data_IF_879509624477
#
_entry.id   IF_879509624477
#
_cell.length_a   1.000
_cell.length_b   1.000
_cell.length_c   1.000
_cell.angle_alpha   90.00
_cell.angle_beta   90.00
_cell.angle_gamma   90.00
#
_symmetry.space_group_name_H-M   'P 1'
#
loop_
_entity.id
_entity.type
_entity.pdbx_description
1 polymer ?
#
# COMPACT_ATOMS: atom_id res chain seq x y z
N UNK A 1 18.54 21.06 -10.95
CA UNK A 1 18.25 21.70 -12.26
C UNK A 1 18.88 21.37 -13.23
N UNK A 2 20.26 20.70 -13.11
CA UNK A 2 20.54 20.32 -14.46
C UNK A 2 20.14 18.65 -14.62
N UNK A 3 19.45 17.94 -13.97
CA UNK A 3 18.67 16.46 -14.14
C UNK A 3 17.31 17.00 -14.58
N UNK A 4 16.46 18.08 -14.36
CA UNK A 4 15.45 17.84 -14.70
C UNK A 4 15.49 18.43 -16.31
N UNK A 5 16.16 19.22 -16.79
CA UNK A 5 16.41 19.64 -18.07
C UNK A 5 16.73 18.00 -19.12
N UNK A 6 17.60 17.19 -18.59
CA UNK A 6 18.01 15.96 -18.60
C UNK A 6 16.80 15.37 -19.02
N UNK A 7 15.81 15.31 -18.04
CA UNK A 7 14.61 14.42 -18.09
C UNK A 7 13.48 15.04 -18.88
N UNK A 8 13.42 16.43 -19.00
CA UNK A 8 12.31 17.17 -19.95
C UNK A 8 12.54 17.02 -21.50
N UNK A 9 14.05 16.98 -22.03
CA UNK A 9 15.05 16.57 -22.84
C UNK A 9 14.41 15.04 -23.44
N UNK A 10 14.44 13.89 -22.58
CA UNK A 10 14.44 12.54 -22.77
C UNK A 10 12.99 12.65 -23.06
N UNK A 11 11.92 12.75 -22.27
CA UNK A 11 10.32 13.01 -22.18
C UNK A 11 10.20 12.91 -23.84
N UNK A 12 10.61 14.40 -24.10
CA UNK A 12 10.55 15.18 -25.74
C UNK A 12 11.06 14.23 -26.74
N UNK A 13 12.11 13.48 -26.34
CA UNK A 13 12.63 12.40 -27.08
C UNK A 13 11.72 11.11 -27.22
N UNK A 14 11.19 10.54 -26.44
CA UNK A 14 10.47 9.45 -26.10
C UNK A 14 8.87 10.32 -26.75
N UNK A 15 8.19 10.90 -26.80
CA UNK A 15 6.88 11.54 -27.14
C UNK A 15 6.76 11.66 -28.56
N UNK A 16 8.23 12.05 -29.66
CA UNK A 16 8.25 11.83 -30.90
C UNK A 16 8.51 10.61 -31.06
N UNK A 17 9.28 9.85 -30.62
CA UNK A 17 9.12 8.12 -30.99
C UNK A 17 7.66 7.48 -30.64
N UNK A 18 6.95 8.16 -29.78
CA UNK A 18 5.75 7.41 -30.09
C UNK A 18 4.54 7.95 -31.01
N UNK A 19 4.79 9.03 -31.33
CA UNK A 19 3.79 9.71 -33.06
C UNK A 19 3.84 9.35 -34.13
N UNK A 20 5.01 8.30 -34.94
CA UNK A 20 4.73 7.73 -35.38
C UNK A 20 5.93 6.70 -36.04
N UNK A 21 5.69 5.71 -34.88
CA UNK A 21 6.78 4.54 -34.69
C UNK A 21 7.08 3.98 -35.79
N UNK A 22 6.95 3.96 -36.63
CA UNK A 22 7.06 3.16 -37.95
C UNK A 22 7.88 4.08 -38.94
N UNK A 23 8.22 5.52 -38.27
CA UNK A 23 9.67 6.65 -39.61
C UNK A 23 10.99 6.26 -38.45
N UNK A 24 11.54 6.75 -39.68
CA UNK A 24 13.48 6.38 -39.19
C UNK A 24 13.73 7.94 -38.23
N UNK A 25 13.03 8.86 -38.18
CA UNK A 25 13.14 10.12 -37.12
C UNK A 25 12.59 9.56 -35.58
N UNK A 26 11.63 8.63 -35.95
CA UNK A 26 11.15 8.38 -34.73
C UNK A 26 11.71 7.10 -33.99
N UNK A 27 12.57 6.44 -34.49
CA UNK A 27 13.72 5.64 -34.29
C UNK A 27 15.23 6.24 -33.67
N UNK A 28 15.35 6.95 -34.32
CA UNK A 28 16.23 7.85 -33.98
C UNK A 28 16.23 8.97 -32.77
N UNK A 29 14.90 8.69 -32.59
CA UNK A 29 14.78 9.71 -31.06
C UNK A 29 14.75 8.88 -30.24
N UNK A 30 14.09 7.55 -30.38
CA UNK A 30 14.24 6.71 -29.74
C UNK A 30 15.65 6.19 -29.02
N UNK A 31 16.59 5.80 -30.02
CA UNK A 31 18.09 5.60 -30.20
C UNK A 31 18.51 6.94 -29.04
N UNK A 32 18.04 7.83 -29.31
CA UNK A 32 18.71 9.52 -28.46
C UNK A 32 18.22 9.29 -26.99
N UNK A 33 16.67 8.80 -26.80
CA UNK A 33 16.37 8.92 -25.63
C UNK A 33 17.27 8.26 -24.66
N UNK A 34 17.08 6.69 -25.43
CA UNK A 34 17.99 5.49 -24.60
C UNK A 34 19.53 5.65 -24.41
N UNK A 35 20.58 6.00 -25.28
CA UNK A 35 21.61 7.10 -24.92
C UNK A 35 21.48 8.02 -24.12
N UNK A 36 20.53 9.29 -24.02
CA UNK A 36 20.81 9.74 -22.81
C UNK A 36 20.27 9.49 -21.41
N UNK A 37 19.10 8.42 -21.09
CA UNK A 37 19.25 7.39 -20.15
C UNK A 37 20.06 6.71 -19.53
N UNK A 38 21.25 6.28 -20.37
CA UNK A 38 21.97 5.03 -19.97
C UNK A 38 23.04 6.38 -19.86
N UNK A 39 23.67 7.74 -20.37
CA UNK A 39 24.39 8.50 -20.08
C UNK A 39 24.39 9.05 -18.76
N UNK A 40 23.38 9.08 -18.50
CA UNK A 40 23.03 10.09 -16.83
C UNK A 40 22.71 9.21 -15.76
N UNK A 41 22.68 7.79 -16.09
CA UNK A 41 21.76 7.18 -15.36
C UNK A 41 20.09 7.08 -14.89
N UNK A 42 19.52 7.82 -15.98
CA UNK A 42 17.77 8.05 -15.83
C UNK A 42 17.15 6.57 -16.22
N UNK A 43 16.92 5.92 -15.17
CA UNK A 43 15.47 5.22 -15.52
C UNK A 43 14.30 5.18 -16.05
N UNK A 44 13.44 4.70 -16.48
CA UNK A 44 12.53 5.01 -16.93
C UNK A 44 11.24 5.30 -15.96
N UNK A 45 11.39 5.18 -14.90
CA UNK A 45 10.76 5.29 -13.68
C UNK A 45 10.68 6.85 -12.98
N UNK A 46 12.05 7.92 -13.60
CA UNK A 46 12.21 8.53 -13.36
C UNK A 46 11.84 9.80 -14.38
N UNK A 47 11.20 9.10 -15.50
CA UNK A 47 10.78 10.28 -16.52
C UNK A 47 9.12 9.84 -16.37
N UNK A 48 8.46 9.19 -15.65
CA UNK A 48 7.21 9.51 -15.23
C UNK A 48 6.95 10.62 -14.21
N UNK A 49 5.89 11.34 -14.71
CA UNK A 49 5.41 12.14 -13.95
C UNK A 49 4.69 11.79 -12.54
N UNK A 50 5.28 11.73 -11.65
CA UNK A 50 4.98 11.11 -10.43
C UNK A 50 4.36 12.17 -9.78
N UNK A 51 2.69 12.17 -9.87
CA UNK A 51 1.94 12.69 -8.88
C UNK A 51 2.16 12.33 -8.11
N UNK A 52 2.26 12.71 -6.60
CA UNK A 52 1.86 12.15 -5.21
C UNK A 52 0.85 13.09 -4.85
N UNK A 53 0.25 12.23 -4.23
CA UNK A 53 -1.04 12.86 -3.45
C UNK A 53 -1.47 12.27 -1.78
N UNK A 54 -2.07 13.09 -1.38
CA UNK A 54 -3.13 12.93 -0.27
C UNK A 54 -4.20 11.99 -0.57
N UNK A 55 -4.62 11.05 -0.04
CA UNK A 55 -6.23 10.24 -0.09
C UNK A 55 -6.65 10.07 1.17
N UNK A 56 -7.78 10.90 1.23
CA UNK A 56 -8.51 10.68 2.18
C UNK A 56 -9.20 8.89 1.89
N UNK A 57 -9.55 8.30 3.42
CA UNK A 57 -9.74 7.16 3.17
C UNK A 57 -10.80 6.61 4.38
N UNK A 58 -10.71 7.26 5.38
CA UNK A 58 -11.77 6.76 6.19
C UNK A 58 -11.89 7.77 7.79
N UNK A 59 -13.37 7.96 7.91
CA UNK A 59 -13.30 8.87 9.06
C UNK A 59 -14.07 7.77 10.09
N UNK A 60 -13.39 8.30 11.20
CA UNK A 60 -13.75 7.51 12.59
C UNK A 60 -14.15 8.14 13.93
N UNK A 61 -15.57 7.82 14.49
CA UNK A 61 -15.53 7.97 15.93
C UNK A 61 -15.13 8.14 16.86
N UNK A 62 -15.21 6.43 16.75
CA UNK A 62 -14.18 5.87 17.46
C UNK A 62 -13.05 5.20 17.20
N UNK A 63 -12.11 4.93 17.30
CA UNK A 63 -10.75 4.36 16.78
C UNK A 63 -10.04 3.50 17.45
N UNK A 64 -10.24 2.32 17.44
CA UNK A 64 -9.34 0.74 17.70
C UNK A 64 -8.36 0.60 17.29
N UNK A 65 -7.87 -0.28 17.94
CA UNK A 65 -5.90 -0.64 18.05
C UNK A 65 -6.09 -1.57 16.59
N UNK A 66 -7.29 -1.73 15.69
CA UNK A 66 -6.78 -2.82 14.94
C UNK A 66 -7.24 -2.06 13.58
N UNK A 67 -7.43 -0.82 13.60
CA UNK A 67 -7.65 0.53 12.93
C UNK A 67 -6.42 0.64 11.96
N UNK A 68 -6.07 1.11 12.91
CA UNK A 68 -4.17 1.47 12.94
C UNK A 68 -3.61 0.19 12.07
N UNK A 69 -3.94 -0.98 12.77
CA UNK A 69 -2.71 -1.79 12.52
C UNK A 69 -3.17 -2.22 11.09
N UNK A 70 -4.13 -2.54 10.83
CA UNK A 70 -4.76 -2.78 9.03
C UNK A 70 -3.92 -1.52 8.69
N UNK A 71 -4.28 -0.29 8.65
CA UNK A 71 -3.92 0.90 7.86
C UNK A 71 -2.41 0.45 7.65
N UNK A 72 -1.61 0.35 8.73
CA UNK A 72 0.17 0.26 9.12
C UNK A 72 0.19 -0.99 7.88
N UNK A 73 -0.58 -2.27 8.14
CA UNK A 73 -0.22 -3.23 7.42
C UNK A 73 -0.14 -3.12 5.54
N UNK A 74 -1.42 -2.09 5.28
CA UNK A 74 -1.99 -1.77 3.90
C UNK A 74 -0.45 -0.66 3.41
N UNK A 75 -0.54 0.55 4.49
CA UNK A 75 0.85 1.04 3.79
C UNK A 75 2.12 0.37 3.52
N UNK A 76 2.28 -0.17 4.73
CA UNK A 76 3.70 -1.38 4.23
C UNK A 76 3.84 -1.66 3.09
N UNK A 77 2.65 -2.82 2.25
CA UNK A 77 2.25 -3.49 1.42
C UNK A 77 2.49 -2.66 0.30
N UNK A 78 1.74 -1.63 0.12
CA UNK A 78 1.22 -1.39 -0.74
C UNK A 78 1.24 0.11 -1.45
N UNK A 79 2.97 0.48 -0.76
CA UNK A 79 3.63 1.55 -1.21
C UNK A 79 3.18 2.71 -0.96
N UNK A 80 2.20 2.80 -0.13
CA UNK A 80 2.34 3.72 0.23
C UNK A 80 2.66 4.25 1.86
N UNK A 81 1.99 5.71 2.26
CA UNK A 81 2.13 5.91 4.22
C UNK A 81 0.93 6.30 4.34
N UNK A 82 0.67 6.09 5.53
CA UNK A 82 -0.58 6.12 6.37
C UNK A 82 -0.59 7.23 7.52
N UNK A 83 -1.33 7.97 7.83
CA UNK A 83 -0.88 9.22 8.60
C UNK A 83 -2.55 9.47 8.94
N UNK A 84 -3.27 10.04 10.19
CA UNK A 84 -4.10 10.67 11.17
C UNK A 84 -4.23 11.97 10.97
N UNK A 85 -5.79 12.65 10.71
CA UNK A 85 -6.01 13.96 10.89
C UNK A 85 -7.17 14.07 11.92
N UNK A 86 -7.50 14.73 12.69
CA UNK A 86 -8.63 15.33 13.18
C UNK A 86 -9.39 15.96 12.29
N UNK A 87 -10.45 15.90 11.87
CA UNK A 87 -11.63 16.96 11.13
C UNK A 87 -13.01 16.79 12.20
N UNK A 88 -12.42 18.12 12.79
CA UNK A 88 -13.55 18.10 14.16
C UNK A 88 -13.46 16.97 15.13
N UNK A 89 -14.46 16.49 15.47
CA UNK A 89 -14.91 15.30 16.21
C UNK A 89 -14.15 14.05 15.49
N UNK A 90 -14.08 14.35 14.27
CA UNK A 90 -13.73 12.56 13.17
C UNK A 90 -12.52 12.45 13.44
N UNK A 91 -11.90 11.63 13.86
CA UNK A 91 -9.96 11.61 13.48
C UNK A 91 -10.17 10.60 11.99
N UNK A 92 -9.70 10.85 11.18
CA UNK A 92 -9.95 10.68 9.30
C UNK A 92 -8.12 10.28 9.02
N UNK A 93 -8.25 8.65 8.43
CA UNK A 93 -7.05 8.39 8.11
C UNK A 93 -6.68 8.55 6.65
N UNK A 94 -5.55 9.11 6.20
CA UNK A 94 -5.29 9.26 5.13
C UNK A 94 -4.04 8.22 4.83
N UNK A 95 -4.21 8.40 3.18
CA UNK A 95 -3.06 7.62 2.25
C UNK A 95 -2.17 8.49 1.43
N UNK A 96 -0.94 8.42 1.86
CA UNK A 96 -0.19 9.26 0.99
C UNK A 96 0.85 8.86 -0.15
N UNK A 97 0.54 8.69 -1.48
CA UNK A 97 1.76 8.12 -2.00
C UNK A 97 1.56 8.28 -3.70
N UNK A 98 1.60 7.77 -4.32
CA UNK A 98 1.40 7.89 -6.07
C UNK A 98 -0.08 7.74 -6.25
N UNK A 99 -0.64 8.43 -7.02
CA UNK A 99 -2.00 8.50 -7.65
C UNK A 99 -2.59 6.93 -7.54
N UNK A 100 -1.63 6.09 -8.16
CA UNK A 100 -2.18 4.51 -8.94
C UNK A 100 -1.99 4.34 -8.07
N UNK A 101 -0.83 4.23 -6.48
CA UNK A 101 -0.91 3.33 -5.73
C UNK A 101 -1.72 3.43 -4.58
N UNK A 102 -2.66 4.91 -4.44
CA UNK A 102 -3.61 5.23 -3.86
C UNK A 102 -4.99 4.75 -3.77
N UNK A 103 -4.64 4.46 -5.44
CA UNK A 103 -6.25 3.95 -5.51
C UNK A 103 -6.28 2.41 -5.37
N UNK A 104 -5.18 1.83 -5.20
CA UNK A 104 -4.95 0.05 -4.91
C UNK A 104 -5.17 0.07 -3.79
N UNK A 105 -4.20 0.83 -3.03
CA UNK A 105 -3.97 0.31 -1.66
C UNK A 105 -5.80 1.31 -0.42
N UNK A 106 -6.38 1.85 -1.28
CA UNK A 106 -7.94 1.97 -0.70
C UNK A 106 -8.73 1.18 -1.39
N UNK A 107 -8.48 0.45 -2.07
CA UNK A 107 -9.26 -0.98 -2.69
C UNK A 107 -9.23 -2.18 -1.19
N UNK A 108 -7.96 -2.57 -1.52
CA UNK A 108 -7.42 -3.42 -0.45
C UNK A 108 -7.73 -3.18 0.74
N UNK A 109 -7.47 -1.37 1.43
CA UNK A 109 -8.16 -1.35 2.74
C UNK A 109 -9.62 -1.63 3.17
N UNK A 110 -10.51 -1.09 1.92
CA UNK A 110 -11.77 -1.38 2.43
C UNK A 110 -12.19 -2.75 2.51
N UNK A 111 -11.41 -3.48 1.00
CA UNK A 111 -12.15 -5.15 1.30
C UNK A 111 -11.68 -5.79 2.41
N UNK A 112 -10.49 -5.63 2.82
CA UNK A 112 -9.66 -6.10 4.21
C UNK A 112 -10.38 -5.39 5.03
N UNK A 113 -10.83 -4.49 5.60
CA UNK A 113 -11.75 -3.50 6.53
C UNK A 113 -12.90 -4.35 6.43
N UNK A 114 -13.77 -4.12 5.04
CA UNK A 114 -15.30 -4.74 5.28
C UNK A 114 -14.83 -6.61 5.64
N UNK A 115 -13.81 -7.06 5.31
CA UNK A 115 -13.99 -8.47 5.33
C UNK A 115 -14.05 -8.94 6.74
N UNK A 116 -12.95 -8.28 7.50
CA UNK A 116 -12.46 -8.45 8.79
C UNK A 116 -13.92 -7.83 10.17
N UNK A 117 -14.62 -6.48 9.40
CA UNK A 117 -15.53 -6.20 10.41
C UNK A 117 -16.94 -7.18 9.97
N UNK A 118 -17.16 -7.90 8.85
CA UNK A 118 -18.20 -9.21 8.39
C UNK A 118 -17.89 -10.30 9.09
N UNK A 119 -16.59 -10.67 9.24
CA UNK A 119 -16.22 -12.00 10.09
C UNK A 119 -16.20 -12.37 11.77
N UNK A 120 -15.69 -11.00 12.01
CA UNK A 120 -15.71 -10.56 13.38
C UNK A 120 -17.07 -10.77 14.20
N UNK A 121 -18.22 -9.94 13.24
CA UNK A 121 -19.97 -9.46 14.00
C UNK A 121 -20.30 -11.21 13.86
N UNK A 122 -19.99 -11.72 12.53
CA UNK A 122 -20.47 -13.56 12.29
C UNK A 122 -19.85 -14.01 13.39
N UNK A 123 -18.58 -14.05 13.81
CA UNK A 123 -18.06 -14.73 15.31
C UNK A 123 -18.40 -14.79 16.80
N UNK A 124 -18.85 -13.13 16.27
CA UNK A 124 -19.40 -12.82 18.18
C UNK A 124 -20.64 -13.05 17.66
N UNK A 125 -21.61 -13.37 16.79
CA UNK A 125 -22.85 -13.71 16.91
C UNK A 125 -23.27 -15.14 17.61
N UNK A 126 -22.27 -16.23 17.11
CA UNK A 126 -21.91 -17.17 17.93
C UNK A 126 -21.90 -17.24 19.26
N UNK A 127 -21.07 -16.36 19.86
CA UNK A 127 -20.63 -16.44 21.21
C UNK A 127 -21.79 -15.12 22.19
N UNK A 128 -23.09 -15.32 21.91
CA UNK A 128 -24.04 -14.85 22.61
C UNK A 128 -24.12 -15.08 24.25
N UNK A 129 -23.72 -16.16 24.33
CA UNK A 129 -23.80 -16.67 26.05
C UNK A 129 -22.48 -16.15 26.73
N UNK A 130 -21.74 -15.32 25.78
CA UNK A 130 -20.13 -15.14 26.84
C UNK A 130 -20.84 -13.72 27.69
N UNK A 131 -20.13 -12.86 28.84
CA UNK A 131 -20.52 -11.87 29.12
C UNK A 131 -19.36 -10.60 28.49
N UNK A 132 -20.13 -9.55 28.70
CA UNK A 132 -19.54 -8.65 28.00
C UNK A 132 -17.54 -8.01 28.04
N UNK A 133 -16.92 -8.92 29.27
CA UNK A 133 -15.78 -8.72 29.12
C UNK A 133 -14.88 -9.90 28.48
N UNK A 134 -15.61 -10.78 28.14
CA UNK A 134 -15.15 -12.38 27.53
C UNK A 134 -15.92 -12.15 26.16
N UNK A 135 -16.35 -11.43 25.78
CA UNK A 135 -16.85 -11.04 24.22
C UNK A 135 -15.88 -10.11 23.79
N UNK A 136 -15.53 -8.73 24.61
CA UNK A 136 -14.54 -8.06 23.89
C UNK A 136 -13.17 -8.86 23.75
N UNK A 137 -12.63 -9.71 24.36
CA UNK A 137 -11.39 -10.72 24.60
C UNK A 137 -11.59 -11.50 23.40
N UNK A 138 -12.51 -11.66 23.00
CA UNK A 138 -13.25 -13.06 21.99
C UNK A 138 -12.94 -12.25 20.84
N UNK A 139 -12.97 -10.88 20.85
CA UNK A 139 -13.31 -10.21 19.45
C UNK A 139 -11.51 -10.11 19.30
N UNK A 140 -10.60 -9.08 20.07
CA UNK A 140 -9.47 -9.03 20.00
C UNK A 140 -8.74 -10.39 19.88
N UNK A 141 -8.79 -11.58 20.24
CA UNK A 141 -8.13 -12.42 20.19
C UNK A 141 -8.57 -12.71 17.95
N UNK A 142 -9.43 -12.76 17.76
CA UNK A 142 -9.95 -12.80 16.59
C UNK A 142 -9.64 -11.84 15.78
N UNK A 143 -9.66 -10.82 16.08
CA UNK A 143 -8.75 -9.38 15.40
C UNK A 143 -7.31 -9.93 15.20
N UNK A 144 -7.04 -10.28 16.45
CA UNK A 144 -5.29 -10.18 16.13
C UNK A 144 -5.11 -11.95 15.41
N UNK A 145 -5.67 -12.66 15.16
CA UNK A 145 -5.91 -13.83 14.48
C UNK A 145 -5.84 -13.60 12.60
N UNK A 146 -6.70 -12.76 12.58
CA UNK A 146 -6.97 -12.23 10.75
C UNK A 146 -6.21 -11.57 10.45
N UNK A 147 -5.50 -10.43 11.39
CA UNK A 147 -4.71 -9.27 10.78
C UNK A 147 -3.50 -10.50 10.57
N UNK A 148 -2.61 -11.13 11.55
CA UNK A 148 -1.71 -11.71 11.43
C UNK A 148 -1.95 -13.18 9.92
N UNK A 149 -3.17 -13.37 9.75
CA UNK A 149 -2.84 -13.76 8.60
C UNK A 149 -3.05 -13.20 6.92
N UNK A 150 -3.23 -11.93 7.14
CA UNK A 150 -3.27 -11.18 6.62
C UNK A 150 -1.69 -10.29 6.18
N UNK A 151 -1.19 -10.48 6.76
CA UNK A 151 0.09 -9.85 7.40
C UNK A 151 0.68 -11.27 6.81
N UNK A 152 0.66 -12.50 7.13
CA UNK A 152 1.59 -13.39 6.26
C UNK A 152 0.94 -13.67 4.70
N UNK A 153 -0.24 -13.58 4.00
CA UNK A 153 -0.21 -13.42 3.48
C UNK A 153 0.30 -12.54 2.42
N UNK A 154 0.33 -11.17 2.58
CA UNK A 154 0.99 -10.12 2.07
C UNK A 154 2.22 -9.95 1.98
N UNK A 155 2.98 -10.89 3.08
CA UNK A 155 4.81 -11.11 2.96
C UNK A 155 4.80 -12.17 2.40
N UNK A 156 4.01 -13.37 2.32
CA UNK A 156 4.33 -14.29 1.08
C UNK A 156 4.42 -13.98 -0.08
N UNK A 157 2.97 -13.19 -0.78
CA UNK A 157 3.53 -12.65 -1.88
C UNK A 157 4.24 -11.32 -2.14
N UNK A 158 4.60 -10.53 -1.38
CA UNK A 158 5.81 -9.90 -1.62
C UNK A 158 7.36 -11.00 -1.52
N UNK A 159 7.69 -11.66 -1.23
CA UNK A 159 8.74 -12.74 -1.57
C UNK A 159 8.66 -13.45 -2.54
N UNK A 160 7.50 -13.66 -3.06
CA UNK A 160 7.33 -14.23 -4.51
C UNK A 160 7.30 -13.45 -5.55
N UNK A 161 6.97 -12.30 -5.45
CA UNK A 161 7.49 -11.13 -6.20
C UNK A 161 9.00 -10.51 -6.27
N UNK A 162 9.38 -10.64 -5.51
CA UNK A 162 11.17 -10.78 -5.17
C UNK A 162 11.53 -11.65 -5.65
N UNK A 163 11.73 -13.15 -5.43
CA UNK A 163 12.19 -14.30 -5.94
C UNK A 163 12.20 -14.19 -7.39
N UNK A 164 10.78 -13.95 -8.44
CA UNK A 164 10.96 -13.74 -9.75
C UNK A 164 11.18 -12.45 -10.23
N UNK A 165 11.77 -11.45 -9.42
CA UNK A 165 12.28 -10.41 -10.31
C UNK A 165 13.33 -10.49 -10.70
N UNK A 166 14.07 -9.67 -11.82
CA UNK A 166 15.28 -9.33 -11.60
C UNK A 166 15.08 -8.08 -11.01
N UNK A 167 16.82 -8.03 -11.21
CA UNK A 167 17.03 -6.67 -10.29
C UNK A 167 16.45 -5.46 -10.36
N UNK A 168 15.81 -5.17 -11.48
CA UNK A 168 14.95 -3.92 -11.38
C UNK A 168 13.57 -3.87 -11.32
N UNK A 169 12.88 -5.30 -10.51
CA UNK A 169 11.92 -5.24 -9.80
C UNK A 169 12.03 -4.89 -8.77
N UNK A 170 12.57 -5.14 -7.82
CA UNK A 170 13.05 -4.59 -6.50
C UNK A 170 12.43 -3.30 -5.83
N UNK A 171 12.74 -2.24 -6.97
CA UNK A 171 12.46 -1.17 -6.95
C UNK A 171 10.96 -1.20 -6.85
N UNK A 172 10.01 -1.96 -7.49
CA UNK A 172 8.93 -1.73 -6.94
C UNK A 172 7.80 -2.37 -5.55
N UNK A 173 8.88 -2.80 -5.14
CA UNK A 173 8.05 -3.57 -4.06
C UNK A 173 8.08 -2.52 -2.21
N UNK A 174 8.63 -1.31 -2.70
CA UNK A 174 8.87 -0.41 -1.51
C UNK A 174 8.21 0.94 -1.48
N UNK A 175 8.15 1.72 -0.58
CA UNK A 175 7.63 3.21 -0.54
C UNK A 175 8.27 4.10 -1.39
N UNK A 176 8.50 4.58 -2.60
CA UNK A 176 9.20 5.04 -3.53
C UNK A 176 9.94 6.03 -2.58
N UNK A 177 11.18 6.53 -2.74
CA UNK A 177 12.11 7.10 -2.37
C UNK A 177 11.78 8.72 -2.07
N UNK A 178 10.78 9.34 -3.54
CA UNK A 178 10.59 10.65 -3.18
C UNK A 178 9.26 10.61 -2.65
N UNK A 179 8.43 9.41 -2.12
CA UNK A 179 7.16 9.71 -1.60
C UNK A 179 7.69 9.42 -0.05
N UNK A 180 8.81 9.18 0.18
CA UNK A 180 9.33 8.93 1.63
C UNK A 180 9.69 9.81 2.42
N UNK A 181 10.34 10.83 1.25
CA UNK A 181 11.19 12.25 1.64
C UNK A 181 10.13 13.13 1.75
N UNK A 182 9.06 13.26 0.93
CA UNK A 182 8.13 14.17 0.57
C UNK A 182 7.47 14.35 2.62
N UNK A 183 6.84 12.92 2.36
CA UNK A 183 6.10 12.33 3.63
C UNK A 183 6.62 12.93 4.97
N UNK A 184 7.95 12.84 5.04
CA UNK A 184 9.09 13.35 5.96
C UNK A 184 8.40 14.79 6.09
N UNK A 185 8.64 15.34 5.23
CA UNK A 185 8.24 17.22 5.75
C UNK A 185 6.82 17.18 5.78
N UNK A 186 5.85 16.37 5.25
CA UNK A 186 4.82 16.61 5.48
C UNK A 186 4.20 16.64 6.82
N UNK A 187 5.45 15.38 7.82
CA UNK A 187 4.70 14.89 8.67
C UNK A 187 5.36 15.54 10.08
N UNK A 188 6.81 16.09 9.80
CA UNK A 188 7.52 16.69 11.09
C UNK A 188 6.89 16.81 12.03
N UNK A 189 5.45 17.35 12.02
CA UNK A 189 4.94 17.85 13.69
C UNK A 189 3.66 17.12 13.65
N UNK A 190 3.75 15.89 13.62
CA UNK A 190 3.24 14.56 13.82
C UNK A 190 3.26 14.20 14.77
N UNK A 191 2.77 14.08 15.80
CA UNK A 191 2.89 12.48 16.64
C UNK A 191 2.71 11.47 16.02
N UNK A 192 3.85 10.47 16.77
CA UNK A 192 3.53 8.68 16.40
C UNK A 192 2.78 8.25 17.09
N UNK A 193 1.35 7.60 16.52
CA UNK A 193 0.56 6.63 17.39
C UNK A 193 1.62 5.64 18.16
N UNK A 194 1.01 5.21 19.13
CA UNK A 194 1.66 4.09 20.18
C UNK A 194 0.04 3.88 20.14
N UNK A 195 0.37 2.00 19.49
CA UNK A 195 -1.12 1.28 19.33
C UNK A 195 -0.46 0.01 20.63
N UNK A 196 -1.45 -0.08 21.24
CA UNK A 196 -0.83 -1.29 22.62
C UNK A 196 -1.70 -2.32 21.88
N UNK A 197 -1.28 -3.38 21.68
CA UNK A 197 -2.03 -4.82 21.04
C UNK A 197 -2.24 -5.27 22.29
N UNK A 198 -4.09 -5.67 22.01
CA UNK A 198 -4.18 -6.71 23.33
C UNK A 198 -3.57 -8.18 23.01
N UNK A 199 -3.15 -8.55 24.24
CA UNK A 199 -2.61 -10.08 24.62
C UNK A 199 -3.63 -10.94 23.99
N UNK A 200 -3.76 -11.76 22.86
CA UNK A 200 -3.86 -13.38 23.04
C UNK A 200 -4.40 -13.88 24.25
N UNK A 201 -5.65 -14.79 24.35
CA UNK A 201 -6.03 -15.25 25.27
C UNK A 201 -6.44 -17.15 24.83
N UNK A 202 -7.38 -16.55 23.85
CA UNK A 202 -7.71 -17.93 23.29
C UNK A 202 -7.11 -18.50 22.49
N UNK A 203 -5.99 -18.95 21.70
CA UNK A 203 -5.16 -19.45 20.53
C UNK A 203 -6.26 -20.47 19.86
N UNK A 204 -7.87 -20.77 20.46
CA UNK A 204 -8.53 -21.48 18.89
C UNK A 204 -9.19 -20.44 18.06
N UNK A 205 -9.68 -19.38 18.84
CA UNK A 205 -10.41 -18.23 18.68
C UNK A 205 -9.36 -17.53 17.52
N UNK A 206 -8.11 -17.47 17.65
CA UNK A 206 -7.14 -16.31 16.99
C UNK A 206 -7.11 -17.30 15.85
N UNK A 207 -6.38 -19.03 16.15
CA UNK A 207 -6.34 -19.47 15.04
C UNK A 207 -7.55 -20.02 13.64
N UNK A 208 -8.94 -20.06 14.44
CA UNK A 208 -10.06 -20.05 13.68
C UNK A 208 -9.97 -18.81 12.43
N UNK A 209 -9.39 -17.36 13.60
CA UNK A 209 -9.60 -16.43 12.53
C UNK A 209 -8.69 -16.19 11.50
N UNK A 210 -7.06 -16.71 12.05
CA UNK A 210 -6.27 -16.58 10.66
C UNK A 210 -6.89 -18.16 9.52
N UNK A 211 -7.28 -18.56 9.77
CA UNK A 211 -7.72 -20.08 9.18
C UNK A 211 -8.82 -19.19 7.72
N UNK A 212 -9.85 -18.59 8.46
CA UNK A 212 -11.01 -17.58 7.40
C UNK A 212 -10.26 -16.43 6.78
N UNK A 213 -9.04 -15.78 7.73
CA UNK A 213 -8.53 -14.68 6.75
C UNK A 213 -7.61 -15.42 5.54
N UNK A 214 -7.26 -16.20 5.56
CA UNK A 214 -6.12 -16.97 4.70
C UNK A 214 -7.21 -17.18 3.22
N UNK A 215 -8.77 -17.45 3.44
CA UNK A 215 -9.67 -17.71 2.26
C UNK A 215 -9.72 -16.55 1.76
N UNK A 216 -9.60 -15.45 2.17
CA UNK A 216 -9.98 -14.07 1.28
C UNK A 216 -8.75 -14.13 0.02
N UNK A 217 -9.40 -13.91 -0.80
CA UNK A 217 -8.42 -13.22 -2.26
C UNK A 217 -8.33 -11.97 -2.43
N UNK A 218 -7.21 -11.55 -1.92
CA UNK A 218 -6.40 -10.30 -1.95
C UNK A 218 -4.76 -10.77 -2.73
N UNK A 219 -5.37 -10.81 -3.82
CA UNK A 219 -4.21 -10.94 -4.96
C UNK A 219 -3.32 -9.44 -4.97
N UNK A 220 -2.23 -9.07 -4.75
CA UNK A 220 -1.40 -8.10 -5.04
C UNK A 220 -0.80 -8.00 -6.45
N UNK A 221 -2.52 -7.62 -7.07
CA UNK A 221 -2.16 -7.07 -8.55
C UNK A 221 -1.46 -5.59 -8.48
N UNK A 222 -0.88 -5.12 -9.30
CA UNK A 222 -1.01 -5.23 -11.13
C UNK A 222 1.00 -5.21 -11.78
N UNK A 223 1.52 -4.85 -10.15
CA UNK A 223 2.79 -4.30 -10.62
C UNK A 223 3.59 -5.25 -11.97
N UNK A 224 2.98 -6.15 -12.30
CA UNK A 224 3.22 -7.35 -13.17
C UNK A 224 2.81 -7.32 -14.59
N UNK A 225 1.51 -6.80 -14.58
CA UNK A 225 0.85 -6.54 -15.95
C UNK A 225 1.49 -5.96 -16.47
N UNK A 226 2.25 -4.49 -16.02
CA UNK A 226 2.80 -3.65 -16.89
C UNK A 226 4.20 -3.60 -17.51
N UNK A 227 4.89 -5.09 -16.98
CA UNK A 227 5.86 -5.30 -17.39
C UNK A 227 6.10 -7.12 -18.01
N UNK A 228 5.17 -7.54 -18.60
CA UNK A 228 5.37 -8.37 -20.17
C UNK A 228 4.77 -7.92 -20.91
#
# INVERSE_FOLDING_TARGET
MKNEEIIRKIKGLLAKAEDHADDAESQNALLMAKKWMVKHHIKREDLEDVEIASREIRHFKVFEWWEELLASLIAEHFRVRAYYQWQGELLTLYFYGLVKDLEYAQDIFNLSYSSLCFFTAHHLSQKKHLVKGELRQSKDDYISGFLKALSDKFNLQYQMIEKQASSNLLVLVGVPPQVRQNFQQVTQRFDQAQVQLPEVVSLETYKKAYQEALTLDLTLRPALEEVL
#
